data_IF_446547529770
#
_entry.id   IF_446547529770
#
_cell.length_a   1.000
_cell.length_b   1.000
_cell.length_c   1.000
_cell.angle_alpha   90.00
_cell.angle_beta   90.00
_cell.angle_gamma   90.00
#
_symmetry.space_group_name_H-M   'P 1'
#
loop_
_entity.id
_entity.type
_entity.pdbx_description
1 polymer ?
#
# COMPACT_ATOMS: atom_id res chain seq x y z
N UNK A 1 -10.29 -13.46 22.72
CA UNK A 1 -9.95 -12.22 21.81
C UNK A 1 -10.69 -12.67 20.68
N UNK A 2 -11.95 -12.71 20.24
CA UNK A 2 -11.88 -13.00 18.54
C UNK A 2 -11.22 -12.09 17.64
N UNK A 3 -10.15 -12.46 16.88
CA UNK A 3 -9.69 -12.01 15.66
C UNK A 3 -10.83 -11.96 14.55
N UNK A 4 -11.49 -10.73 14.35
CA UNK A 4 -12.25 -10.69 13.50
C UNK A 4 -10.74 -11.05 11.87
N UNK A 5 -11.17 -12.04 10.72
CA UNK A 5 -9.96 -12.27 9.66
C UNK A 5 -9.84 -10.67 9.21
N UNK A 6 -8.69 -10.14 9.07
CA UNK A 6 -8.24 -9.74 8.43
C UNK A 6 -9.16 -9.17 7.03
N UNK A 7 -9.13 -8.12 6.23
CA UNK A 7 -9.55 -7.96 5.29
C UNK A 7 -8.15 -7.68 4.08
N UNK A 8 -8.18 -8.27 3.05
CA UNK A 8 -6.91 -7.66 2.19
C UNK A 8 -7.17 -7.05 0.72
N UNK A 9 -6.33 -6.87 0.20
CA UNK A 9 -6.27 -6.19 -1.17
C UNK A 9 -5.32 -5.99 -1.57
N UNK A 10 -4.95 -6.22 -2.99
CA UNK A 10 -3.99 -6.44 -3.41
C UNK A 10 -3.39 -5.25 -4.34
N UNK A 11 -2.56 -4.59 -3.78
CA UNK A 11 -2.59 -3.10 -4.32
C UNK A 11 -1.59 -2.78 -4.91
N UNK A 12 -0.98 -1.54 -6.03
CA UNK A 12 0.03 -1.64 -6.02
C UNK A 12 0.95 -0.24 -4.93
N UNK A 13 1.97 -0.70 -5.18
CA UNK A 13 2.83 0.59 -4.43
C UNK A 13 3.67 1.66 -5.38
N UNK A 14 2.56 2.89 -4.73
CA UNK A 14 3.59 4.08 -5.76
C UNK A 14 4.15 5.14 -5.14
N UNK A 15 4.39 5.10 -3.85
CA UNK A 15 5.40 6.13 -2.93
C UNK A 15 6.50 5.45 -1.63
N UNK A 16 7.37 5.58 -1.77
CA UNK A 16 8.12 5.36 -0.45
C UNK A 16 8.87 6.33 0.16
N UNK A 17 8.73 6.51 1.74
CA UNK A 17 10.01 7.36 2.30
C UNK A 17 10.32 6.56 3.20
N UNK A 18 12.15 7.67 3.54
CA UNK A 18 12.45 6.82 4.67
C UNK A 18 12.01 7.07 6.07
N UNK A 19 12.21 5.99 6.71
CA UNK A 19 11.97 5.93 7.65
C UNK A 19 12.61 6.58 8.93
N UNK A 20 12.36 7.05 10.34
CA UNK A 20 13.28 7.46 11.18
C UNK A 20 13.48 6.35 12.27
N UNK A 21 14.48 6.94 12.91
CA UNK A 21 15.19 5.64 13.97
C UNK A 21 16.30 5.28 13.44
N UNK A 22 15.83 3.52 13.85
CA UNK A 22 17.14 2.66 13.51
C UNK A 22 16.69 2.08 11.88
N UNK A 23 15.29 2.42 11.44
CA UNK A 23 15.00 2.53 9.84
C UNK A 23 15.56 3.76 9.14
N UNK A 24 16.20 4.76 9.46
CA UNK A 24 16.44 5.94 8.97
C UNK A 24 17.13 5.54 7.34
N UNK A 25 18.06 4.49 7.42
CA UNK A 25 18.91 4.12 6.45
C UNK A 25 17.76 3.39 5.59
N UNK A 26 16.50 3.38 5.68
CA UNK A 26 15.24 2.55 4.65
C UNK A 26 14.66 3.30 4.11
N UNK A 27 14.23 3.07 3.21
CA UNK A 27 12.55 3.10 2.83
C UNK A 27 11.96 2.27 3.20
N UNK A 28 10.87 2.51 4.44
CA UNK A 28 10.37 1.70 5.03
C UNK A 28 8.73 1.87 5.32
N UNK A 29 8.35 3.29 4.24
CA UNK A 29 6.74 3.78 4.96
C UNK A 29 6.47 3.81 3.57
N UNK A 30 5.47 3.14 2.98
CA UNK A 30 4.75 3.15 1.98
C UNK A 30 3.59 3.19 2.05
N UNK A 31 3.20 4.10 0.75
CA UNK A 31 1.78 4.42 -0.17
C UNK A 31 1.64 3.53 -1.07
N UNK A 32 0.26 2.58 -0.97
CA UNK A 32 -0.09 2.11 -1.96
C UNK A 32 -1.65 2.30 -2.40
N UNK A 33 -1.38 2.08 -3.84
CA UNK A 33 -3.30 2.58 -4.37
C UNK A 33 -3.66 1.52 -5.20
N UNK A 34 -4.84 1.66 -5.87
CA UNK A 34 -5.55 0.72 -6.88
C UNK A 34 -6.04 1.24 -7.82
N UNK A 35 -6.31 0.61 -9.00
CA UNK A 35 -6.77 1.41 -10.12
C UNK A 35 -8.38 1.37 -10.03
N UNK A 36 -8.17 2.77 -10.27
CA UNK A 36 -9.26 3.65 -10.90
C UNK A 36 -9.28 3.37 -12.16
N UNK A 37 -10.22 2.48 -13.74
CA UNK A 37 -9.47 3.24 -15.04
C UNK A 37 -7.97 3.22 -15.24
N UNK A 38 -7.73 3.48 -15.73
CA UNK A 38 -6.39 3.52 -16.33
C UNK A 38 -5.08 4.12 -15.00
N UNK A 39 -5.91 4.43 -13.93
CA UNK A 39 -5.10 5.62 -13.06
C UNK A 39 -4.69 4.86 -11.24
N UNK A 40 -3.78 5.16 -10.89
CA UNK A 40 -3.69 4.57 -9.41
C UNK A 40 -4.36 5.78 -8.81
N UNK A 41 -4.83 5.21 -7.53
CA UNK A 41 -5.68 6.24 -6.90
C UNK A 41 -4.98 5.83 -5.01
N UNK A 42 -4.02 6.26 -4.32
CA UNK A 42 -3.88 6.44 -3.10
C UNK A 42 -5.10 5.66 -2.43
N UNK A 43 -5.36 4.45 -1.27
CA UNK A 43 -6.15 4.11 -0.88
C UNK A 43 -5.49 3.76 0.72
N UNK A 44 -4.12 3.48 0.93
CA UNK A 44 -3.39 3.47 2.26
C UNK A 44 -2.05 3.48 2.26
N UNK A 45 -1.55 3.31 3.75
CA UNK A 45 -0.48 4.02 3.99
C UNK A 45 0.50 2.56 4.97
N UNK A 46 1.31 2.02 4.72
CA UNK A 46 1.91 0.83 5.80
C UNK A 46 3.35 1.28 5.71
N UNK A 47 3.80 0.70 7.37
CA UNK A 47 5.30 1.30 7.86
C UNK A 47 5.52 -0.24 8.45
N UNK A 48 4.43 -1.58 8.40
CA UNK A 48 4.99 -2.65 8.62
C UNK A 48 4.31 -4.27 7.93
N UNK A 49 4.80 -5.20 8.79
CA UNK A 49 4.53 -6.83 7.94
C UNK A 49 4.99 -7.19 7.30
N UNK A 50 6.62 -6.44 7.16
CA UNK A 50 7.27 -7.22 6.18
C UNK A 50 8.92 -7.37 7.48
N UNK A 51 9.58 -8.72 7.14
CA UNK A 51 10.92 -8.77 7.34
C UNK A 51 12.09 -7.74 6.86
N UNK A 52 12.88 -7.99 7.70
CA UNK A 52 14.22 -7.05 7.76
C UNK A 52 14.68 -7.71 6.04
N UNK A 53 14.35 -9.07 6.10
CA UNK A 53 14.85 -9.12 4.51
C UNK A 53 14.28 -8.87 3.55
N UNK A 54 13.19 -8.58 3.70
CA UNK A 54 11.54 -8.52 2.71
C UNK A 54 11.84 -6.62 2.97
N UNK A 55 12.24 -5.64 3.55
CA UNK A 55 12.83 -5.01 3.44
C UNK A 55 13.93 -4.42 3.35
N UNK A 56 15.04 -4.84 2.81
CA UNK A 56 15.94 -5.29 2.28
C UNK A 56 16.04 -5.22 0.30
N UNK A 57 14.91 -6.04 0.08
CA UNK A 57 14.77 -6.22 -0.99
C UNK A 57 13.61 -4.94 -1.68
N UNK A 58 12.68 -4.54 -0.63
CA UNK A 58 12.06 -3.38 -0.90
C UNK A 58 12.74 -2.29 -1.10
N UNK A 59 13.75 -1.68 -0.26
CA UNK A 59 14.49 -0.84 -0.39
C UNK A 59 15.30 -0.65 -1.83
N UNK A 60 15.98 -2.12 -2.04
CA UNK A 60 16.39 -2.02 -3.65
C UNK A 60 15.49 -1.49 -4.35
N UNK A 61 14.52 -2.23 -4.83
CA UNK A 61 13.04 -1.83 -5.67
C UNK A 61 12.84 -0.39 -5.80
N UNK A 62 12.93 0.10 -4.35
CA UNK A 62 12.49 2.00 -4.00
C UNK A 62 13.33 2.33 -5.07
N UNK A 63 15.02 2.34 -4.82
CA UNK A 63 16.37 3.00 -5.68
C UNK A 63 16.52 2.67 -7.08
N UNK A 64 15.77 1.57 -7.43
CA UNK A 64 15.83 1.03 -8.67
C UNK A 64 14.78 1.74 -9.33
N UNK A 65 13.60 1.74 -9.00
CA UNK A 65 12.13 2.22 -9.76
C UNK A 65 11.61 3.58 -9.10
N UNK A 66 12.40 4.51 -8.76
CA UNK A 66 12.07 5.91 -8.55
C UNK A 66 12.05 6.72 -9.80
N UNK A 67 10.91 7.50 -10.36
CA UNK A 67 10.53 8.21 -11.13
C UNK A 67 11.12 9.49 -10.56
N UNK A 68 10.45 9.87 -9.54
CA UNK A 68 10.37 11.33 -9.17
C UNK A 68 10.85 11.55 -7.87
N UNK A 69 11.21 12.45 -7.08
CA UNK A 69 11.99 12.47 -5.67
C UNK A 69 11.31 14.03 -5.46
N UNK A 70 10.64 14.24 -4.48
CA UNK A 70 10.20 15.03 -3.50
C UNK A 70 10.58 14.95 -1.87
N UNK A 71 11.64 15.75 -1.82
CA UNK A 71 12.36 15.34 -0.59
C UNK A 71 12.75 13.92 -0.25
N UNK A 72 11.79 13.64 0.89
CA UNK A 72 12.39 12.06 1.96
C UNK A 72 11.94 11.63 1.35
N UNK A 73 10.49 11.71 -0.25
CA UNK A 73 9.61 11.01 -0.39
C UNK A 73 9.63 10.20 -2.11
N UNK A 74 9.93 9.12 -2.40
CA UNK A 74 9.98 8.70 -3.67
C UNK A 74 8.73 7.99 -4.32
N UNK A 75 8.41 9.00 -5.73
CA UNK A 75 7.48 8.42 -6.57
C UNK A 75 7.82 7.20 -7.44
N UNK A 76 7.41 5.96 -7.63
CA UNK A 76 7.41 4.67 -7.88
C UNK A 76 7.40 4.53 -9.24
N UNK A 77 7.63 3.80 -10.18
CA UNK A 77 7.14 3.12 -11.44
C UNK A 77 6.08 1.76 -11.05
N UNK A 78 4.85 1.82 -11.53
CA UNK A 78 3.69 1.20 -10.80
C UNK A 78 4.14 -0.80 -11.65
N UNK A 79 5.23 -0.98 -10.53
CA UNK A 79 6.25 -2.38 -11.21
C UNK A 79 5.95 -3.02 -9.83
N UNK A 80 5.53 -3.34 -8.79
CA UNK A 80 5.13 -4.04 -7.73
C UNK A 80 4.04 -3.89 -7.08
N UNK A 81 2.97 -5.22 -7.13
CA UNK A 81 2.05 -5.41 -6.17
C UNK A 81 2.43 -6.01 -4.39
N UNK A 82 1.17 -5.39 -3.88
CA UNK A 82 1.17 -6.00 -2.21
C UNK A 82 0.68 -6.45 -1.83
N UNK A 83 0.06 -7.61 -1.03
CA UNK A 83 -1.12 -7.77 -0.42
C UNK A 83 -1.13 -7.10 0.92
N UNK A 84 -2.40 -6.08 1.01
CA UNK A 84 -2.23 -5.83 2.10
C UNK A 84 -3.68 -5.87 3.14
N UNK A 85 -3.27 -6.27 4.29
CA UNK A 85 -4.00 -6.54 5.43
C UNK A 85 -4.67 -5.24 6.25
N UNK A 86 -6.01 -5.27 6.34
CA UNK A 86 -7.01 -3.98 7.37
C UNK A 86 -7.82 -4.76 7.86
N UNK A 87 -8.31 -3.94 9.03
CA UNK A 87 -9.08 -4.28 10.03
C UNK A 87 -10.51 -3.23 9.76
N UNK A 88 -10.71 -2.54 8.82
CA UNK A 88 -11.74 -2.04 8.26
C UNK A 88 -11.71 -1.07 7.45
N UNK A 89 -12.78 -0.72 6.64
CA UNK A 89 -12.82 0.73 5.86
C UNK A 89 -14.20 1.85 6.26
N UNK A 90 -13.83 2.70 6.49
CA UNK A 90 -14.39 4.30 6.29
C UNK A 90 -14.72 4.64 5.65
N UNK A 91 -15.22 5.53 4.98
CA UNK A 91 -15.61 6.48 3.97
C UNK A 91 -15.07 7.93 4.14
N UNK A 92 -14.42 8.44 3.80
CA UNK A 92 -13.75 9.68 3.36
C UNK A 92 -13.92 10.67 2.71
N UNK A 93 -14.30 11.79 2.56
CA UNK A 93 -13.86 12.85 1.80
C UNK A 93 -12.82 13.38 1.46
N UNK A 94 -11.63 13.36 2.41
CA UNK A 94 -10.74 13.77 2.29
C UNK A 94 -9.77 13.02 1.45
N UNK A 95 -9.82 12.06 1.29
CA UNK A 95 -9.32 10.62 -0.05
C UNK A 95 -9.25 10.98 -0.77
N UNK A 96 -8.69 10.96 -2.16
CA UNK A 96 -9.74 11.16 -3.46
C UNK A 96 -10.26 9.80 -4.02
N UNK A 97 -9.71 8.54 -3.06
CA UNK A 97 -10.27 7.23 -3.28
C UNK A 97 -11.70 7.07 -2.61
N UNK A 98 -12.36 7.59 -1.83
CA UNK A 98 -13.41 7.86 -1.16
C UNK A 98 -14.00 7.15 0.00
N UNK A 99 -11.77 6.66 0.50
CA UNK A 99 -11.92 5.94 1.78
C UNK A 99 -10.84 6.28 2.52
N UNK A 100 -10.52 5.13 3.78
CA UNK A 100 -9.93 5.41 4.74
C UNK A 100 -9.74 4.01 5.15
N UNK A 101 -8.67 3.35 5.26
CA UNK A 101 -8.44 2.06 5.70
C UNK A 101 -7.70 1.65 6.69
N UNK A 102 -8.26 1.23 7.99
CA UNK A 102 -7.76 1.09 9.50
C UNK A 102 -6.53 0.09 9.76
N UNK A 103 -5.76 0.57 10.03
CA UNK A 103 -4.35 0.00 10.79
C UNK A 103 -3.95 -1.20 9.27
N UNK A 104 -3.78 -0.44 7.91
CA UNK A 104 -3.04 -1.29 7.41
C UNK A 104 -1.95 -1.84 7.20
N UNK A 105 -1.34 -2.72 7.13
CA UNK A 105 -0.03 -3.88 6.78
C UNK A 105 0.13 -4.18 5.50
N UNK A 106 1.61 -4.10 5.16
CA UNK A 106 1.99 -5.44 3.99
C UNK A 106 1.38 -6.74 4.85
N UNK A 107 0.97 -7.71 4.15
CA UNK A 107 0.44 -9.06 4.09
C UNK A 107 1.64 -9.47 4.02
N UNK A 108 2.11 -9.48 2.63
CA UNK A 108 3.27 -10.38 1.27
C UNK A 108 3.40 -9.48 0.20
N UNK A 109 4.47 -9.26 -0.13
CA UNK A 109 5.01 -9.20 -0.83
C UNK A 109 4.85 -9.78 -2.45
N UNK A 110 4.13 -9.47 -3.50
CA UNK A 110 3.82 -9.95 -4.40
C UNK A 110 4.51 -10.02 -5.59
N UNK A 111 5.75 -10.29 -5.24
CA UNK A 111 6.66 -10.48 -6.47
C UNK A 111 6.24 -11.36 -7.59
N UNK A 112 5.22 -12.29 -7.43
CA UNK A 112 4.90 -13.67 -8.12
C UNK A 112 3.67 -12.81 -8.89
N UNK A 113 3.28 -11.79 -8.92
CA UNK A 113 1.72 -10.89 -9.33
C UNK A 113 2.41 -9.89 -9.99
N UNK A 114 1.72 -9.60 -11.30
CA UNK A 114 1.87 -8.53 -12.25
C UNK A 114 1.14 -7.47 -11.95
N UNK A 115 1.22 -6.07 -11.79
CA UNK A 115 0.41 -4.87 -11.08
C UNK A 115 -0.58 -4.54 -12.09
N UNK A 116 -0.90 -5.15 -13.22
CA UNK A 116 -2.38 -5.08 -14.16
C UNK A 116 -3.24 -6.19 -13.31
N UNK A 117 -3.07 -6.93 -12.29
CA UNK A 117 -3.69 -7.97 -11.53
C UNK A 117 -4.00 -7.72 -9.96
N UNK A 118 -3.66 -6.73 -10.16
CA UNK A 118 -3.81 -5.97 -8.70
C UNK A 118 -5.54 -5.09 -8.79
N UNK A 119 -5.68 -5.00 -7.21
CA UNK A 119 -7.41 -4.99 -7.52
C UNK A 119 -7.75 -3.83 -7.92
N UNK A 120 -8.79 -3.25 -8.44
CA UNK A 120 -9.52 -2.04 -9.02
C UNK A 120 -9.92 -1.80 -7.60
N UNK A 121 -10.51 -0.23 -7.45
CA UNK A 121 -10.75 1.01 -6.39
C UNK A 121 -12.04 0.19 -5.56
N UNK A 122 -13.33 -0.26 -6.96
CA UNK A 122 -14.20 -0.66 -6.66
C UNK A 122 -14.53 -1.82 -6.09
N UNK A 123 -13.16 -2.72 -6.07
CA UNK A 123 -13.42 -4.06 -5.06
C UNK A 123 -13.08 -3.19 -3.60
N UNK A 124 -12.36 -2.78 -3.54
CA UNK A 124 -12.11 -2.38 -1.74
C UNK A 124 -13.38 -1.41 -1.40
N UNK A 125 -14.07 -0.17 -2.20
CA UNK A 125 -15.53 -0.11 -1.69
C UNK A 125 -16.25 -0.60 -1.83
N UNK A 126 -16.45 -2.14 -2.40
CA UNK A 126 -17.42 -3.18 -1.97
C UNK A 126 -17.61 -3.59 -0.60
N UNK A 127 -15.79 -3.57 0.11
CA UNK A 127 -16.04 -4.12 1.43
C UNK A 127 -16.47 -2.90 2.52
N UNK A 128 -17.09 -1.73 2.15
CA UNK A 128 -17.54 -0.48 2.76
C UNK A 128 -18.43 -1.52 4.10
N UNK A 129 -19.18 -0.83 5.26
CA UNK A 129 -20.37 -1.44 5.81
C UNK A 129 -21.14 -0.51 5.26
N UNK A 130 -22.53 -1.46 5.44
CA UNK A 130 -23.48 -1.05 4.84
C UNK A 130 -24.01 -0.17 5.57
N UNK A 131 -24.55 1.17 4.77
CA UNK A 131 -25.30 2.30 5.90
C UNK A 131 -25.91 1.81 6.79
N UNK A 132 -26.17 2.25 8.15
CA UNK A 132 -26.94 1.86 8.83
C UNK A 132 -28.35 3.14 8.90
#
# INVERSE_FOLDING_TARGET
>A
KWKRDAMTVDAVLMYAQRGHGKRSGFYSDFTFGLWDGDMLVPVGKAYSGFTDEELLRLDRFVRNNTTERFGPVRSLAPKLAVEVAFEGLNRSTRHKSGVAMRFPRIARIRWDKPVEEADVLDTLKALLPLET
#
